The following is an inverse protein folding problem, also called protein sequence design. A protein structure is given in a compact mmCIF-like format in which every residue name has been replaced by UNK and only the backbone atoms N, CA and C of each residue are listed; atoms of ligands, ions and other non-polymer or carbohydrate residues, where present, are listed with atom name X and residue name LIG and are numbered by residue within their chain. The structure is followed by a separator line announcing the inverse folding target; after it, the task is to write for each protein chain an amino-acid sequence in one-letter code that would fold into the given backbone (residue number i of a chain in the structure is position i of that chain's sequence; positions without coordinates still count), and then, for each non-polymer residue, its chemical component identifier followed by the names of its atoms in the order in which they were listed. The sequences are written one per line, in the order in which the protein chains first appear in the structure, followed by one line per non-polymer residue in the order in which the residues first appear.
data_IF_360459645464
#
_entry.id   IF_360459645464
#
_cell.length_a   1.000
_cell.length_b   1.000
_cell.length_c   1.000
_cell.angle_alpha   90.00
_cell.angle_beta   90.00
_cell.angle_gamma   90.00
#
_symmetry.space_group_name_H-M   'P 1'
#
loop_
_entity.id
_entity.type
_entity.pdbx_description
1 polymer ?
#
# COMPACT_ATOMS: atom_id res chain seq x y z
N UNK A 1 8.83 -5.05 -16.95
CA UNK A 1 7.62 -4.86 -16.33
C UNK A 1 7.40 -6.52 -15.50
N UNK A 2 6.58 -7.12 -16.39
CA UNK A 2 6.22 -8.59 -15.90
C UNK A 2 6.82 -9.54 -14.72
N UNK A 3 8.64 -9.52 -14.95
CA UNK A 3 9.00 -10.07 -14.71
C UNK A 3 9.22 -9.34 -12.96
N UNK A 4 9.28 -8.12 -12.69
CA UNK A 4 9.37 -7.40 -11.85
C UNK A 4 8.07 -7.52 -10.98
N UNK A 5 6.78 -7.52 -11.60
CA UNK A 5 5.87 -7.94 -10.93
C UNK A 5 5.58 -8.99 -10.25
N UNK A 6 6.00 -10.29 -11.02
CA UNK A 6 6.45 -11.80 -10.23
C UNK A 6 7.68 -11.23 -9.33
N UNK A 7 8.49 -10.98 -9.20
CA UNK A 7 9.22 -10.43 -8.43
C UNK A 7 9.21 -10.14 -7.17
N UNK A 8 7.74 -8.85 -7.20
CA UNK A 8 6.91 -7.88 -5.93
C UNK A 8 6.13 -8.76 -5.47
N UNK A 9 5.44 -10.17 -6.29
CA UNK A 9 4.34 -11.14 -5.73
C UNK A 9 5.41 -12.03 -5.14
N UNK A 10 6.50 -12.62 -5.42
CA UNK A 10 7.36 -13.27 -4.52
C UNK A 10 7.65 -12.86 -3.62
N UNK A 11 7.96 -12.08 -3.50
CA UNK A 11 8.89 -10.86 -2.19
C UNK A 11 7.60 -11.00 -1.58
N UNK A 12 6.99 -10.16 -1.49
CA UNK A 12 5.56 -10.33 -0.66
C UNK A 12 4.80 -11.28 -0.34
N UNK A 13 4.72 -12.70 -0.45
CA UNK A 13 4.54 -13.71 -0.36
C UNK A 13 5.68 -14.54 0.60
N UNK A 14 6.88 -14.41 -0.02
CA UNK A 14 7.82 -14.49 1.00
C UNK A 14 8.08 -13.87 2.62
N UNK A 15 7.99 -12.32 2.60
CA UNK A 15 7.88 -12.08 3.82
C UNK A 15 6.30 -12.51 5.01
N UNK A 16 5.54 -12.71 4.22
CA UNK A 16 4.13 -12.97 4.58
C UNK A 16 4.39 -14.49 5.35
N UNK A 17 4.95 -15.62 4.53
CA UNK A 17 5.24 -16.58 4.84
C UNK A 17 6.31 -16.47 6.21
N UNK A 18 7.52 -15.43 6.35
CA UNK A 18 8.02 -15.39 7.35
C UNK A 18 7.62 -14.69 8.22
N UNK A 19 6.71 -14.00 8.17
CA UNK A 19 5.79 -13.11 9.39
C UNK A 19 4.91 -14.09 10.01
N UNK A 20 4.11 -14.98 9.25
CA UNK A 20 3.46 -15.98 10.25
C UNK A 20 4.10 -17.02 10.86
N UNK A 21 5.26 -17.23 10.36
CA UNK A 21 6.11 -18.15 11.21
C UNK A 21 7.05 -18.10 12.72
N UNK A 22 7.38 -16.38 12.23
CA UNK A 22 7.93 -15.23 13.38
C UNK A 22 6.50 -15.13 14.48
N UNK A 23 5.56 -14.78 13.94
CA UNK A 23 4.46 -15.01 14.97
C UNK A 23 4.46 -16.16 15.74
N UNK A 24 4.28 -17.31 15.37
CA UNK A 24 4.06 -18.51 15.86
C UNK A 24 5.22 -18.74 16.86
N UNK A 25 6.24 -18.36 16.71
CA UNK A 25 7.37 -18.63 17.51
C UNK A 25 7.27 -17.50 18.57
N UNK A 26 7.27 -16.07 18.25
CA UNK A 26 6.99 -15.33 19.23
C UNK A 26 5.62 -15.46 20.24
N UNK A 27 4.71 -16.05 19.58
CA UNK A 27 3.64 -16.38 20.73
C UNK A 27 4.10 -17.25 21.99
N UNK A 28 5.67 -17.96 22.01
CA UNK A 28 6.24 -18.74 23.13
C UNK A 28 7.16 -18.26 24.01
N UNK A 29 7.39 -16.70 24.02
CA UNK A 29 8.28 -15.88 24.34
C UNK A 29 8.53 -14.98 24.97
N UNK A 30 7.35 -13.98 25.28
CA UNK A 30 7.47 -12.57 25.28
C UNK A 30 6.77 -11.90 26.45
N UNK A 31 7.65 -11.31 27.58
CA UNK A 31 7.09 -10.64 28.53
C UNK A 31 7.14 -9.29 27.57
N UNK A 32 6.28 -7.91 28.61
CA UNK A 32 5.63 -7.51 27.61
C UNK A 32 6.03 -5.56 26.94
N UNK A 33 6.92 -5.36 27.33
CA UNK A 33 7.04 -3.73 27.26
C UNK A 33 7.83 -3.47 26.09
N UNK A 34 8.84 -3.47 25.96
CA UNK A 34 9.97 -3.47 24.67
C UNK A 34 9.83 -3.58 23.62
N UNK A 35 9.27 -4.71 23.19
CA UNK A 35 8.93 -5.18 21.67
C UNK A 35 7.63 -4.45 21.11
N UNK A 36 6.97 -4.13 21.73
CA UNK A 36 6.06 -3.37 21.32
C UNK A 36 5.89 -1.89 20.17
N UNK A 37 6.89 -1.34 21.07
CA UNK A 37 7.59 0.20 20.48
C UNK A 37 8.66 -0.11 19.15
N UNK A 38 9.34 -0.86 19.08
CA UNK A 38 9.99 -1.46 18.15
C UNK A 38 9.09 -1.69 16.60
N UNK A 39 8.17 -2.68 17.17
CA UNK A 39 6.92 -3.22 16.35
C UNK A 39 6.27 -1.66 15.48
N UNK A 40 6.47 -0.88 16.55
CA UNK A 40 5.07 0.33 15.97
C UNK A 40 6.20 1.12 14.91
N UNK A 41 7.31 1.84 15.44
CA UNK A 41 8.29 2.43 14.14
C UNK A 41 8.61 1.45 13.12
N UNK A 42 8.42 0.22 12.81
CA UNK A 42 8.92 -0.40 11.64
C UNK A 42 7.49 -0.64 10.82
N UNK A 43 6.39 -0.61 11.46
CA UNK A 43 4.97 -0.59 10.82
C UNK A 43 5.09 0.62 10.30
N UNK A 44 5.14 1.89 11.10
CA UNK A 44 4.71 3.63 10.86
C UNK A 44 6.04 3.94 9.86
N UNK A 45 7.51 3.33 9.73
CA UNK A 45 8.33 3.68 8.93
C UNK A 45 7.96 3.09 7.85
N UNK A 46 7.44 1.71 7.61
CA UNK A 46 7.12 0.98 6.31
C UNK A 46 5.97 1.92 5.56
N UNK A 47 5.16 2.28 6.19
CA UNK A 47 3.78 3.24 5.84
C UNK A 47 4.41 4.65 5.24
N UNK A 48 5.47 5.04 6.13
CA UNK A 48 5.62 6.20 5.48
C UNK A 48 6.70 6.24 4.31
N UNK A 49 7.50 5.57 4.01
CA UNK A 49 8.14 4.90 2.51
C UNK A 49 6.86 4.33 1.57
N UNK A 50 6.10 3.93 2.02
CA UNK A 50 4.74 3.55 1.02
C UNK A 50 4.27 4.87 0.45
N UNK A 51 4.07 5.87 1.68
CA UNK A 51 3.34 6.74 1.51
C UNK A 51 4.24 7.97 0.55
N UNK A 52 5.63 7.93 1.14
CA UNK A 52 6.47 8.96 0.08
C UNK A 52 6.37 8.12 -1.43
N UNK A 53 6.13 7.49 -1.48
CA UNK A 53 5.97 7.01 -2.89
C UNK A 53 5.00 7.08 -3.88
N UNK A 54 3.64 6.74 -2.74
CA UNK A 54 2.47 7.07 -3.28
C UNK A 54 2.50 9.14 -3.66
N UNK A 55 2.78 9.78 -3.16
CA UNK A 55 3.41 10.97 -3.12
C UNK A 55 3.66 11.34 -4.25
N UNK A 56 5.17 11.09 -4.52
CA UNK A 56 6.05 11.22 -5.72
C UNK A 56 4.94 10.32 -6.55
N UNK A 57 4.40 9.83 -6.88
CA UNK A 57 3.85 8.88 -8.27
C UNK A 57 2.56 10.05 -8.57
N UNK A 58 1.81 10.65 -7.26
CA UNK A 58 0.62 11.32 -7.12
C UNK A 58 0.98 12.49 -8.32
N UNK A 59 2.43 13.04 -8.25
CA UNK A 59 3.10 14.06 -9.27
C UNK A 59 2.70 13.48 -10.34
N UNK A 60 3.39 12.32 -10.54
CA UNK A 60 3.73 12.16 -11.90
C UNK A 60 2.13 11.71 -12.62
N UNK A 61 1.08 11.46 -12.31
CA UNK A 61 -0.08 11.26 -12.44
C UNK A 61 -0.87 12.91 -12.89
N UNK A 62 -0.11 14.13 -12.48
CA UNK A 62 -1.02 15.46 -12.90
C UNK A 62 -0.17 15.99 -14.02
N UNK A 63 1.05 15.38 -14.03
CA UNK A 63 1.56 15.50 -15.88
C UNK A 63 0.53 15.01 -17.05
N UNK A 64 -0.09 13.52 -16.55
CA UNK A 64 -0.88 13.10 -17.69
C UNK A 64 -2.23 13.76 -17.44
N UNK A 65 -2.89 14.64 -16.94
CA UNK A 65 -4.04 15.44 -16.97
C UNK A 65 -4.59 15.10 -15.56
N UNK A 66 -5.56 15.66 -15.71
CA UNK A 66 -7.29 15.86 -14.67
C UNK A 66 -7.65 14.42 -14.63
N UNK A 67 -8.02 13.70 -15.75
CA UNK A 67 -8.64 12.63 -15.99
C UNK A 67 -7.54 10.99 -15.20
N UNK A 68 -6.42 11.52 -15.68
CA UNK A 68 -5.40 10.22 -15.08
C UNK A 68 -5.26 10.58 -13.44
N UNK A 69 -5.52 12.09 -12.99
CA UNK A 69 -4.79 12.34 -11.74
C UNK A 69 -5.91 12.33 -10.47
N UNK A 70 -7.07 13.02 -11.44
CA UNK A 70 -8.34 12.44 -10.18
C UNK A 70 -9.13 11.69 -9.58
N UNK A 71 -9.29 10.22 -10.63
CA UNK A 71 -9.61 8.65 -9.92
C UNK A 71 -8.48 8.69 -9.02
N UNK A 72 -6.84 8.63 -9.65
CA UNK A 72 -5.54 8.35 -8.61
C UNK A 72 -6.14 9.07 -7.19
N UNK A 73 -6.20 9.98 -7.11
CA UNK A 73 -6.34 11.07 -5.81
C UNK A 73 -7.41 10.46 -4.90
N UNK A 74 -8.77 10.19 -5.47
CA UNK A 74 -9.85 9.75 -4.75
C UNK A 74 -9.41 8.38 -3.84
N UNK A 75 -8.64 7.54 -5.03
CA UNK A 75 -8.39 6.50 -4.97
C UNK A 75 -7.58 6.14 -3.61
N UNK A 76 -6.22 7.02 -3.55
CA UNK A 76 -5.28 7.16 -2.86
C UNK A 76 -6.20 7.90 -1.25
N UNK A 77 -6.41 8.80 -1.51
CA UNK A 77 -7.72 9.71 -0.82
C UNK A 77 -8.24 8.34 0.48
N UNK A 78 -9.22 7.80 -0.20
CA UNK A 78 -9.90 6.49 0.64
C UNK A 78 -8.93 5.41 1.00
N UNK A 79 -7.86 5.19 0.16
CA UNK A 79 -7.12 4.14 0.79
C UNK A 79 -6.61 4.23 2.16
N UNK A 80 -5.70 5.72 2.34
CA UNK A 80 -5.09 6.27 3.90
C UNK A 80 -6.30 6.74 4.19
N UNK A 81 -7.48 6.67 4.45
CA UNK A 81 -8.81 6.84 5.70
C UNK A 81 -9.02 5.30 6.24
N UNK A 82 -8.88 4.53 5.04
CA UNK A 82 -8.92 3.05 5.83
C UNK A 82 -7.55 2.85 6.60
N UNK A 83 -6.17 2.98 5.95
CA UNK A 83 -5.01 2.39 6.58
C UNK A 83 -4.87 3.31 7.90
N UNK A 84 -5.22 4.87 8.08
CA UNK A 84 -5.53 5.78 9.37
C UNK A 84 -6.35 4.77 10.42
N UNK A 85 -7.50 4.64 9.85
CA UNK A 85 -8.57 3.77 11.20
C UNK A 85 -7.89 2.40 11.41
N UNK A 86 -6.98 1.62 10.52
CA UNK A 86 -6.63 0.45 11.04
C UNK A 86 -5.16 0.91 12.02
N UNK A 87 -4.54 1.55 11.35
CA UNK A 87 -3.33 2.00 12.36
C UNK A 87 -3.28 2.59 14.06
N UNK A 88 -4.79 3.79 13.83
CA UNK A 88 -5.07 4.30 15.19
C UNK A 88 -5.50 3.05 15.88
N UNK A 89 -6.90 1.91 15.47
CA UNK A 89 -6.85 0.92 16.62
C UNK A 89 -6.05 0.41 16.85
N UNK A 90 -4.56 -0.13 16.48
CA UNK A 90 -3.81 -0.72 16.96
C UNK A 90 -2.62 -0.23 17.39
N UNK A 91 -2.54 0.84 17.32
CA UNK A 91 -1.52 1.75 17.98
C UNK A 91 -2.19 3.10 18.83
N UNK A 92 -3.02 3.48 18.64
CA UNK A 92 -3.95 4.15 19.61
C UNK A 92 -2.76 5.90 19.83
N UNK A 93 -2.83 6.18 21.06
CA UNK A 93 -2.06 6.92 21.42
C UNK A 93 -0.74 7.55 20.77
N UNK A 94 -0.45 6.59 20.26
CA UNK A 94 1.18 6.63 19.94
C UNK A 94 1.00 7.43 18.10
N UNK A 95 0.03 6.55 17.51
CA UNK A 95 -0.29 7.30 16.00
C UNK A 95 -1.17 8.41 16.54
N UNK A 96 -1.64 8.86 17.12
CA UNK A 96 -2.61 9.94 17.28
C UNK A 96 -1.73 10.71 17.79
N UNK A 97 -0.24 11.18 17.96
CA UNK A 97 0.44 11.94 18.58
C UNK A 97 1.60 12.30 17.70
N UNK A 98 2.22 11.16 16.85
CA UNK A 98 3.07 11.29 16.22
C UNK A 98 3.49 10.43 14.54
N UNK A 99 2.36 9.71 14.39
CA UNK A 99 2.03 8.54 13.63
C UNK A 99 1.47 9.50 12.38
N UNK A 100 0.20 10.27 12.40
CA UNK A 100 -0.68 10.62 11.63
C UNK A 100 0.33 11.80 10.82
N UNK A 101 0.74 12.49 11.38
CA UNK A 101 1.89 13.73 11.00
C UNK A 101 3.05 13.26 10.53
N UNK A 102 3.55 12.30 10.55
CA UNK A 102 4.80 11.77 9.81
C UNK A 102 4.67 11.05 8.61
N UNK A 103 3.01 10.11 8.65
CA UNK A 103 2.28 9.84 7.40
C UNK A 103 2.01 10.30 6.39
N UNK A 104 1.48 11.88 7.18
CA UNK A 104 1.33 13.19 6.16
C UNK A 104 2.32 14.21 5.34
N UNK A 105 3.18 14.04 6.47
CA UNK A 105 4.46 14.48 6.18
C UNK A 105 4.97 13.79 4.99
N UNK A 106 5.17 12.14 4.86
CA UNK A 106 5.76 11.65 3.96
C UNK A 106 5.43 11.78 2.34
N UNK A 107 3.92 11.62 2.40
CA UNK A 107 2.44 11.90 1.14
C UNK A 107 3.67 13.93 0.60
N UNK A 108 3.12 14.66 1.70
CA UNK A 108 3.95 15.74 1.06
C UNK A 108 5.12 15.78 0.63
N UNK A 109 6.31 15.26 1.31
CA UNK A 109 7.43 14.95 1.02
C UNK A 109 8.17 14.40 -0.28
N UNK A 110 6.98 13.07 -0.51
CA UNK A 110 6.96 12.16 -1.98
C UNK A 110 6.55 13.10 -2.99
N UNK A 111 5.62 13.93 -2.79
CA UNK A 111 4.98 14.98 -3.61
C UNK A 111 6.38 16.31 -4.20
N UNK A 112 7.03 16.59 -3.09
CA UNK A 112 7.82 17.54 -3.30
C UNK A 112 9.37 16.64 -4.01
N UNK A 113 9.46 15.92 -3.59
CA UNK A 113 10.92 15.12 -4.10
C UNK A 113 9.93 15.47 -5.81
N UNK A 114 8.99 14.30 -6.14
CA UNK A 114 8.72 14.73 -7.47
C UNK A 114 8.54 15.59 -8.54
N UNK A 115 8.73 17.00 -7.46
CA UNK A 115 9.05 18.51 -8.04
C UNK A 115 10.59 18.34 -8.68
N UNK A 116 11.26 17.92 -7.72
CA UNK A 116 12.53 18.42 -7.44
C UNK A 116 13.77 17.30 -8.17
N UNK A 117 13.42 15.99 -8.48
CA UNK A 117 13.76 14.78 -8.90
C UNK A 117 13.24 14.04 -9.83
N UNK A 118 13.71 14.24 -11.28
CA UNK A 118 13.39 13.45 -12.23
C UNK A 118 13.64 11.84 -12.13
N UNK A 119 13.02 11.23 -11.42
CA UNK A 119 13.46 9.82 -11.50
C UNK A 119 12.92 8.86 -13.28
N UNK A 120 14.04 8.61 -13.53
CA UNK A 120 13.89 7.69 -15.04
C UNK A 120 12.73 6.71 -14.97
N UNK A 121 12.14 7.19 -16.18
CA UNK A 121 10.73 6.07 -16.71
C UNK A 121 11.21 4.72 -16.52
N UNK A 122 12.36 4.23 -16.19
CA UNK A 122 12.39 2.48 -16.03
C UNK A 122 12.04 1.85 -14.68
N UNK A 123 12.65 3.17 -14.00
CA UNK A 123 12.69 2.90 -12.51
C UNK A 123 11.12 2.93 -11.87
N UNK A 124 10.78 3.92 -12.60
CA UNK A 124 9.21 4.32 -11.95
C UNK A 124 8.51 2.95 -12.36
N UNK A 125 8.59 2.44 -13.84
CA UNK A 125 7.88 1.35 -14.22
C UNK A 125 8.49 -0.05 -13.14
N UNK A 126 9.28 -0.26 -12.64
CA UNK A 126 10.00 -0.87 -12.11
C UNK A 126 9.44 -0.97 -10.65
N UNK A 127 9.13 0.27 -9.76
CA UNK A 127 8.56 0.12 -8.46
C UNK A 127 7.10 -0.13 -8.39
N UNK A 128 6.63 0.71 -10.12
CA UNK A 128 5.41 0.06 -10.12
C UNK A 128 4.75 -1.13 -10.38
N UNK A 129 5.36 -1.93 -11.17
CA UNK A 129 5.59 -3.27 -11.00
C UNK A 129 5.67 -4.59 -10.13
N UNK A 130 7.11 -3.65 -9.24
CA UNK A 130 7.11 -4.62 -7.90
C UNK A 130 5.48 -4.51 -7.01
N UNK A 131 5.23 -3.15 -6.99
CA UNK A 131 3.82 -2.75 -5.82
C UNK A 131 2.75 -3.70 -6.83
N UNK A 132 2.38 -3.77 -7.86
CA UNK A 132 1.39 -4.59 -8.74
C UNK A 132 1.20 -5.69 -8.37
N UNK A 133 2.51 -6.14 -8.15
CA UNK A 133 2.60 -8.06 -7.71
C UNK A 133 2.02 -8.03 -6.28
N UNK A 134 2.42 -7.22 -5.28
CA UNK A 134 2.44 -6.95 -3.83
C UNK A 134 0.82 -7.07 -3.96
N UNK A 135 0.34 -5.91 -4.71
CA UNK A 135 -1.26 -5.76 -4.59
C UNK A 135 -2.08 -6.81 -4.88
N UNK A 136 -1.79 -7.53 -5.95
CA UNK A 136 -2.37 -8.77 -6.61
C UNK A 136 -2.36 -10.25 -5.41
N UNK A 137 -0.75 -10.20 -5.00
CA UNK A 137 -1.15 -11.49 -3.88
C UNK A 137 -2.16 -10.97 -2.56
N UNK A 138 -2.04 -9.39 -2.41
CA UNK A 138 -2.90 -9.22 -0.73
C UNK A 138 -4.78 -9.47 -1.50
N UNK A 139 -4.80 -8.65 -2.66
CA UNK A 139 -6.09 -8.86 -3.05
C UNK A 139 -6.40 -10.36 -2.92
N UNK A 140 -6.11 -11.44 -3.67
CA UNK A 140 -5.92 -12.60 -3.78
C UNK A 140 -6.24 -13.22 -2.27
N UNK A 141 -5.16 -13.05 -1.74
CA UNK A 141 -5.37 -13.45 -0.18
C UNK A 141 -6.45 -12.90 0.92
N UNK A 142 -6.60 -12.24 0.86
CA UNK A 142 -7.37 -10.72 1.63
C UNK A 142 -8.32 -10.32 1.91
N UNK A 143 -8.92 -9.78 0.40
CA UNK A 143 -9.64 -9.55 -0.26
C UNK A 143 -10.72 -10.43 -0.96
N UNK A 144 -9.98 -11.08 -1.51
CA UNK A 144 -11.57 -12.25 -1.93
C UNK A 144 -11.69 -12.79 -1.06
N UNK A 145 -13.30 -12.94 -0.44
CA UNK A 145 -14.05 -13.65 0.34
C UNK A 145 -13.60 -15.43 0.08
N UNK A 146 -13.47 -16.51 0.91
CA UNK A 146 -13.41 -17.86 1.06
C UNK A 146 -14.72 -17.70 -0.12
N UNK A 147 -14.10 -19.25 -0.26
CA UNK A 147 -15.13 -20.00 -1.40
C UNK A 147 -16.55 -20.19 -1.35
N UNK A 148 -17.37 -19.55 -0.21
CA UNK A 148 -18.45 -20.08 0.44
C UNK A 148 -19.65 -18.95 0.40
N UNK A 149 -18.54 -17.44 -0.10
CA UNK A 149 -19.54 -16.22 -0.04
C UNK A 149 -19.00 -15.64 -0.96
N UNK A 150 -18.19 -15.59 -2.26
CA UNK A 150 -18.21 -14.99 -2.73
C UNK A 150 -18.76 -15.22 -4.23
N UNK A 151 -19.55 -13.87 -4.68
CA UNK A 151 -20.58 -13.72 -6.02
C UNK A 151 -19.58 -13.57 -6.85
N UNK A 152 -19.50 -14.51 -7.73
CA UNK A 152 -18.68 -14.11 -9.26
C UNK A 152 -19.35 -12.79 -9.72
N UNK A 153 -21.02 -12.70 -9.67
CA UNK A 153 -21.57 -12.04 -10.81
C UNK A 153 -21.22 -10.26 -10.22
N UNK A 154 -21.04 -9.89 -8.52
CA UNK A 154 -20.87 -8.76 -8.08
C UNK A 154 -19.08 -8.22 -8.56
N UNK A 155 -18.03 -9.48 -8.58
CA UNK A 155 -16.67 -9.44 -9.21
C UNK A 155 -16.78 -8.62 -10.22
N UNK A 156 -17.02 -9.68 -11.27
CA UNK A 156 -17.20 -9.42 -12.70
C UNK A 156 -17.96 -8.32 -12.72
N UNK A 157 -19.23 -7.73 -12.72
CA UNK A 157 -19.10 -6.23 -12.59
C UNK A 157 -18.34 -5.44 -11.80
N UNK A 158 -18.04 -5.48 -11.07
CA UNK A 158 -16.89 -4.43 -10.52
C UNK A 158 -15.91 -4.51 -11.58
N UNK A 159 -15.00 -5.71 -11.85
CA UNK A 159 -14.08 -6.13 -12.80
C UNK A 159 -14.43 -4.98 -14.37
N UNK A 160 -15.81 -5.35 -14.64
CA UNK A 160 -16.72 -4.85 -16.10
C UNK A 160 -16.39 -3.09 -15.59
N UNK A 161 -17.11 -2.41 -14.72
CA UNK A 161 -17.18 -1.36 -14.60
C UNK A 161 -15.73 -0.06 -14.37
N UNK A 162 -15.12 -1.28 -13.70
CA UNK A 162 -13.17 -0.65 -13.76
C UNK A 162 -12.52 -0.34 -15.03
N UNK A 163 -12.92 -1.86 -15.76
CA UNK A 163 -12.32 -2.10 -16.78
C UNK A 163 -12.43 -0.60 -17.63
N UNK A 164 -14.06 -0.38 -18.14
CA UNK A 164 -14.55 0.64 -18.53
C UNK A 164 -14.07 2.35 -18.15
N UNK A 165 -13.97 2.33 -16.56
CA UNK A 165 -13.04 3.64 -16.25
C UNK A 165 -11.41 3.93 -16.99
N UNK A 166 -10.88 2.62 -16.58
CA UNK A 166 -9.65 2.29 -17.59
C UNK A 166 -9.30 2.81 -18.77
N UNK A 167 -10.28 2.27 -19.69
CA UNK A 167 -10.52 2.80 -21.43
C UNK A 167 -10.84 4.04 -21.51
N UNK A 168 -11.01 4.60 -20.77
CA UNK A 168 -11.29 6.23 -20.99
C UNK A 168 -10.46 7.09 -19.70
N UNK A 169 -9.62 6.51 -19.77
CA UNK A 169 -8.44 7.22 -18.92
C UNK A 169 -6.88 7.33 -19.84
#
# INVERSE_FOLDING_TARGET
VYLLALLGLAIFYGLEKLALRSRAHHHKTQGEDRTQLGIFWLHIGSFAIYNGILGYLLRESENHGLAACLPLFVALALHFVVNDVGLREHHKQAYDRVGRWLLAGAIVFGWVLGQAIQVNAGAIAAIWALMAGGIILNVLKEELPAEQESNFGLFAAGAAAYSVVLLNL
#
